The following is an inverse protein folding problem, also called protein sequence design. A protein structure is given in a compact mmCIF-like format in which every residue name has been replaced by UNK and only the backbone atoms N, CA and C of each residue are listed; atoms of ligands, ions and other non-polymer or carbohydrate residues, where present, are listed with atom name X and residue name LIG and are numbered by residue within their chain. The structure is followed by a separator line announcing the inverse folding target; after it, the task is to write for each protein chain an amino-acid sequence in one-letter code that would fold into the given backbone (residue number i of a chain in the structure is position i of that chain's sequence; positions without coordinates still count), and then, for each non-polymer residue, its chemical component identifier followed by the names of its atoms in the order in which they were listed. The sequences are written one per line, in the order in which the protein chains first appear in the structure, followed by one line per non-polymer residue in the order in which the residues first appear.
data_IF_656763911122
#
_entry.id   IF_656763911122
#
_cell.length_a   1.000
_cell.length_b   1.000
_cell.length_c   1.000
_cell.angle_alpha   90.00
_cell.angle_beta   90.00
_cell.angle_gamma   90.00
#
_symmetry.space_group_name_H-M   'P 1'
#
loop_
_entity.id
_entity.type
_entity.pdbx_description
1 polymer ?
#
# COMPACT_ATOMS: atom_id res chain seq x y z
N UNK A 1 10.49 8.43 -8.74
CA UNK A 1 9.37 7.82 -9.79
C UNK A 1 8.83 6.27 -9.37
N UNK A 2 7.75 7.04 -9.99
CA UNK A 2 6.49 6.11 -9.34
C UNK A 2 6.17 5.03 -10.50
N UNK A 3 6.58 3.48 -10.38
CA UNK A 3 6.86 2.42 -11.03
C UNK A 3 4.69 2.30 -11.23
N UNK A 4 4.47 3.04 -12.37
CA UNK A 4 3.34 2.34 -12.76
C UNK A 4 3.07 1.07 -13.55
N UNK A 5 2.89 0.00 -13.44
CA UNK A 5 3.17 -1.17 -13.42
C UNK A 5 2.09 -1.56 -14.59
N UNK A 6 2.00 -1.56 -15.60
CA UNK A 6 0.62 -1.71 -16.63
C UNK A 6 0.48 -2.96 -16.53
N UNK A 7 -0.71 -3.95 -16.53
CA UNK A 7 -1.39 -4.90 -16.45
C UNK A 7 -1.62 -4.92 -18.03
N UNK A 8 -1.22 -6.00 -18.87
CA UNK A 8 -1.75 -6.06 -20.08
C UNK A 8 -3.61 -6.79 -20.04
N UNK A 9 -4.16 -6.59 -20.79
CA UNK A 9 -5.67 -6.85 -21.02
C UNK A 9 -5.70 -8.05 -20.79
N UNK A 10 -5.11 -9.05 -21.37
CA UNK A 10 -5.40 -10.34 -20.87
C UNK A 10 -4.89 -11.33 -20.57
N UNK A 11 -3.98 -10.50 -19.24
CA UNK A 11 -3.18 -11.53 -18.17
C UNK A 11 -3.56 -11.63 -17.16
N UNK A 12 -3.85 -12.78 -16.56
CA UNK A 12 -4.30 -13.20 -15.20
C UNK A 12 -3.28 -13.09 -14.23
N UNK A 13 -3.96 -11.58 -13.49
CA UNK A 13 -3.08 -11.10 -12.22
C UNK A 13 -3.19 -12.56 -11.42
N UNK A 14 -2.52 -13.34 -11.23
CA UNK A 14 -2.43 -14.80 -9.94
C UNK A 14 -1.03 -14.21 -9.07
N UNK A 15 -0.62 -14.98 -8.08
CA UNK A 15 0.37 -15.37 -7.29
C UNK A 15 1.60 -15.58 -8.24
N UNK A 16 1.94 -15.72 -9.15
CA UNK A 16 3.10 -16.49 -9.94
C UNK A 16 2.97 -15.04 -10.81
N UNK A 17 2.07 -14.19 -11.32
CA UNK A 17 2.21 -12.87 -11.87
C UNK A 17 2.84 -12.21 -10.90
N UNK A 18 2.70 -11.74 -9.78
CA UNK A 18 2.89 -10.67 -8.37
C UNK A 18 4.52 -11.11 -8.80
N UNK A 19 4.99 -12.88 -8.13
CA UNK A 19 6.20 -12.92 -7.94
C UNK A 19 7.17 -12.67 -9.54
N UNK A 20 6.48 -12.81 -10.46
CA UNK A 20 7.51 -12.10 -11.53
C UNK A 20 7.65 -10.81 -11.56
N UNK A 21 6.34 -9.94 -11.50
CA UNK A 21 6.76 -8.43 -11.23
C UNK A 21 7.49 -8.00 -10.42
N UNK A 22 7.69 -8.85 -9.14
CA UNK A 22 8.21 -8.53 -8.36
C UNK A 22 10.15 -9.03 -7.96
N UNK A 23 10.10 -9.65 -8.98
CA UNK A 23 11.51 -10.23 -9.55
C UNK A 23 12.40 -9.33 -10.36
N UNK A 24 11.25 -9.19 -11.04
CA UNK A 24 11.65 -8.04 -12.33
C UNK A 24 11.69 -6.35 -11.61
N UNK A 25 10.75 -6.06 -10.69
CA UNK A 25 11.18 -4.58 -9.66
C UNK A 25 12.35 -4.73 -8.61
N UNK A 26 12.67 -5.91 -8.48
CA UNK A 26 14.12 -6.65 -7.58
C UNK A 26 15.27 -6.33 -8.34
N UNK A 27 15.65 -4.92 -8.28
CA UNK A 27 17.57 -4.46 -8.33
C UNK A 27 17.54 -3.99 -7.08
N UNK A 28 17.90 -5.38 -5.91
CA UNK A 28 18.20 -5.01 -4.66
C UNK A 28 17.12 -4.96 -3.43
N UNK A 29 15.98 -5.53 -3.37
CA UNK A 29 14.65 -5.33 -2.39
C UNK A 29 15.10 -6.79 -1.83
N UNK A 30 15.40 -6.84 -0.46
CA UNK A 30 15.34 -8.10 0.33
C UNK A 30 13.84 -8.26 0.78
N UNK A 31 13.14 -9.41 0.20
CA UNK A 31 11.67 -9.89 0.80
C UNK A 31 12.19 -9.97 2.30
N UNK A 32 11.25 -9.66 3.40
CA UNK A 32 10.93 -9.93 5.06
C UNK A 32 10.08 -10.99 4.72
N UNK A 33 10.16 -12.23 5.91
CA UNK A 33 9.27 -13.35 5.63
C UNK A 33 8.14 -12.85 6.42
N UNK A 34 6.37 -12.91 5.79
CA UNK A 34 5.99 -12.77 6.38
C UNK A 34 4.67 -13.92 6.61
N UNK A 35 4.55 -13.96 8.12
CA UNK A 35 3.27 -14.88 8.10
C UNK A 35 1.90 -15.00 7.26
N UNK A 36 0.93 -15.89 7.18
CA UNK A 36 0.16 -15.87 6.30
C UNK A 36 -1.40 -15.18 7.27
N UNK A 37 -1.62 -14.42 6.71
CA UNK A 37 -3.22 -13.66 7.79
C UNK A 37 -2.74 -13.20 8.70
N UNK A 38 -1.62 -11.93 8.96
CA UNK A 38 -1.36 -11.54 10.03
C UNK A 38 -1.46 -10.02 9.76
N UNK A 39 -2.94 -9.69 9.72
CA UNK A 39 -3.07 -8.33 9.34
C UNK A 39 -2.32 -7.07 10.53
N UNK A 40 -2.34 -7.94 11.99
CA UNK A 40 -1.45 -6.94 13.01
C UNK A 40 -0.16 -6.47 12.83
N UNK A 41 0.60 -7.50 11.76
CA UNK A 41 2.34 -7.63 11.43
C UNK A 41 2.17 -6.36 10.82
N UNK A 42 1.72 -6.13 9.39
CA UNK A 42 1.32 -5.33 8.15
C UNK A 42 1.17 -3.71 8.75
N UNK A 43 2.19 -2.60 8.77
CA UNK A 43 2.25 -1.49 8.72
C UNK A 43 1.10 -0.67 8.14
N UNK A 44 0.90 -1.19 7.15
CA UNK A 44 0.00 -0.48 6.01
C UNK A 44 -1.40 -0.84 6.41
N UNK A 45 -1.97 -2.14 7.14
CA UNK A 45 -2.98 -2.56 7.84
C UNK A 45 -3.24 -1.85 8.94
N UNK A 46 -2.55 -2.27 9.62
CA UNK A 46 -2.73 -1.68 11.63
C UNK A 46 -2.88 0.22 11.28
N UNK A 47 -2.04 0.46 10.52
CA UNK A 47 -1.29 2.45 10.93
C UNK A 47 -2.02 3.15 9.46
N UNK A 48 -1.47 2.82 8.51
CA UNK A 48 -1.81 3.49 7.24
C UNK A 48 -3.63 3.31 6.67
N UNK A 49 -3.95 2.37 6.58
CA UNK A 49 -5.12 2.35 6.24
C UNK A 49 -6.31 2.75 7.11
N UNK A 50 -6.29 2.51 8.22
CA UNK A 50 -6.86 3.43 9.37
C UNK A 50 -6.93 5.10 9.40
N UNK A 51 -5.43 5.73 9.22
CA UNK A 51 -5.61 7.13 9.02
C UNK A 51 -5.82 7.63 7.55
N UNK A 52 -5.62 6.63 6.63
CA UNK A 52 -6.06 7.21 5.15
C UNK A 52 -8.29 6.88 5.34
N UNK A 53 -8.57 5.73 5.92
CA UNK A 53 -9.70 5.89 5.59
C UNK A 53 -10.27 6.28 7.44
N UNK A 54 -9.95 7.13 8.04
CA UNK A 54 -10.73 7.82 9.05
C UNK A 54 -11.68 9.41 8.25
N UNK A 55 -10.71 9.79 7.43
CA UNK A 55 -11.08 11.29 6.69
C UNK A 55 -12.08 10.95 5.59
N UNK A 56 -11.99 9.60 4.94
CA UNK A 56 -12.26 8.92 3.60
C UNK A 56 -14.12 8.32 4.09
N UNK A 57 -13.85 7.56 5.19
CA UNK A 57 -15.10 7.29 5.54
C UNK A 57 -16.58 8.26 5.53
N UNK A 58 -17.17 7.66 4.80
CA UNK A 58 -18.78 7.74 5.03
C UNK A 58 -19.08 9.02 4.14
N UNK A 59 -17.65 9.14 3.12
CA UNK A 59 -17.70 10.18 2.06
C UNK A 59 -18.13 9.28 0.57
N UNK A 60 -19.25 10.17 -0.11
CA UNK A 60 -19.70 8.69 -1.64
C UNK A 60 -18.75 10.29 -2.43
N UNK A 61 -17.89 9.35 -3.67
CA UNK A 61 -17.32 10.04 -4.32
C UNK A 61 -17.97 9.98 -5.96
N UNK A 62 -17.93 10.46 -6.70
CA UNK A 62 -18.65 10.84 -7.93
C UNK A 62 -18.12 9.71 -8.74
N UNK A 63 -17.24 9.79 -8.68
CA UNK A 63 -16.21 9.47 -10.15
C UNK A 63 -14.43 8.51 -8.96
N UNK A 64 -14.06 7.70 -9.81
CA UNK A 64 -12.74 6.97 -8.96
C UNK A 64 -11.10 8.26 -9.15
N UNK A 65 -11.88 9.03 -10.01
CA UNK A 65 -10.59 10.73 -9.92
C UNK A 65 -11.05 11.31 -8.70
N UNK A 66 -12.50 11.17 -8.64
CA UNK A 66 -12.28 12.05 -7.24
C UNK A 66 -11.97 11.41 -5.59
N UNK A 67 -12.15 9.95 -5.61
CA UNK A 67 -11.74 9.37 -4.86
C UNK A 67 -9.91 9.11 -4.69
N UNK A 68 -9.71 9.08 -5.80
CA UNK A 68 -7.85 9.00 -5.77
C UNK A 68 -7.53 10.35 -5.43
N UNK A 69 -7.79 11.71 -5.49
CA UNK A 69 -7.64 12.92 -5.32
C UNK A 69 -7.82 13.30 -3.71
N UNK A 70 -9.11 12.76 -3.17
CA UNK A 70 -8.88 12.46 -1.68
C UNK A 70 -8.35 12.24 -0.92
N UNK A 71 -7.88 10.54 -1.58
CA UNK A 71 -6.49 10.09 -0.86
C UNK A 71 -5.41 10.67 -1.19
N UNK A 72 -5.25 11.12 -1.88
CA UNK A 72 -3.86 12.46 -2.66
C UNK A 72 -3.99 13.23 -1.44
N UNK A 73 -4.79 13.89 -1.29
CA UNK A 73 -4.73 14.70 -0.06
C UNK A 73 -4.56 14.42 1.31
N UNK A 74 -4.92 13.32 1.64
CA UNK A 74 -4.88 12.44 3.04
C UNK A 74 -3.58 12.22 3.08
N UNK A 75 -2.75 11.85 2.22
CA UNK A 75 -1.59 11.30 2.28
C UNK A 75 -0.57 12.43 2.36
N UNK A 76 -0.93 13.48 1.34
CA UNK A 76 -0.03 15.05 1.27
C UNK A 76 0.08 14.99 2.87
N UNK A 77 -0.72 15.28 3.47
CA UNK A 77 -1.03 15.80 4.81
C UNK A 77 -0.28 14.68 6.07
N UNK A 78 0.05 13.61 5.87
CA UNK A 78 0.69 12.96 6.68
C UNK A 78 2.04 13.18 7.01
N UNK A 79 2.06 13.36 8.65
CA UNK A 79 3.55 13.77 9.16
C UNK A 79 4.79 12.58 8.53
N UNK A 80 5.82 13.34 7.78
CA UNK A 80 7.26 12.74 7.62
C UNK A 80 7.69 11.60 8.20
N UNK A 81 7.75 11.33 9.64
CA UNK A 81 7.50 10.23 10.46
C UNK A 81 6.85 9.79 11.20
N UNK A 82 5.69 10.08 10.46
CA UNK A 82 4.02 8.55 10.89
C UNK A 82 4.48 7.35 10.59
N UNK A 83 4.87 6.72 9.69
CA UNK A 83 5.01 5.46 9.22
C UNK A 83 6.13 5.32 9.87
N UNK A 84 7.65 5.73 10.67
CA UNK A 84 8.47 5.71 11.27
C UNK A 84 7.91 4.77 12.93
N UNK A 85 7.29 5.19 13.57
CA UNK A 85 6.77 4.53 14.02
C UNK A 85 5.95 3.49 14.40
N UNK A 86 5.28 3.24 12.97
CA UNK A 86 4.64 1.95 13.04
C UNK A 86 5.86 0.58 12.83
N UNK A 87 7.19 0.86 12.14
CA UNK A 87 8.06 0.73 11.92
C UNK A 87 8.81 -0.10 13.46
N UNK A 88 9.04 0.83 13.99
CA UNK A 88 9.79 0.62 15.45
C UNK A 88 8.76 -0.34 16.06
N UNK A 89 7.95 -0.88 15.95
CA UNK A 89 7.30 -1.65 16.81
C UNK A 89 7.50 -2.94 16.42
N UNK A 90 7.84 -2.96 15.11
CA UNK A 90 8.36 -4.60 14.47
C UNK A 90 9.60 -5.10 14.82
N UNK A 91 10.81 -4.50 15.90
CA UNK A 91 11.78 -4.33 15.62
C UNK A 91 12.13 -5.12 17.50
N UNK A 92 11.34 -5.35 18.19
CA UNK A 92 11.62 -6.12 19.59
C UNK A 92 12.00 -8.02 18.80
#
# INVERSE_FOLDING_TARGET
MVYQHVVEPDTTVNGSYYANVLRTMKKNVEILPHPPYNPDLTPCDFWLLPQLMKPLRSKRFASNKACVEAAEAVLNNFPQNGLLHAFKWTEC
#
